data_IF_007654074928
#
_entry.id   IF_007654074928
#
_cell.length_a   1.000
_cell.length_b   1.000
_cell.length_c   1.000
_cell.angle_alpha   90.00
_cell.angle_beta   90.00
_cell.angle_gamma   90.00
#
_symmetry.space_group_name_H-M   'P 1'
#
loop_
_entity.id
_entity.type
_entity.pdbx_description
1 polymer ?
#
# COMPACT_ATOMS: atom_id res chain seq x y z
N UNK A 1 -25.28 -11.02 16.69
CA UNK A 1 -24.23 -10.17 15.88
C UNK A 1 -23.56 -11.35 14.66
N UNK A 2 -24.27 -11.45 13.49
CA UNK A 2 -23.01 -12.05 12.50
C UNK A 2 -22.20 -11.61 12.08
N UNK A 3 -20.85 -12.44 12.30
CA UNK A 3 -20.12 -12.27 11.87
C UNK A 3 -20.17 -13.00 10.35
N UNK A 4 -19.33 -12.68 9.54
CA UNK A 4 -19.11 -13.20 8.19
C UNK A 4 -17.42 -13.00 7.70
N UNK A 5 -16.70 -13.90 7.56
CA UNK A 5 -15.01 -14.12 7.40
C UNK A 5 -15.18 -15.13 6.03
N UNK A 6 -14.50 -13.50 5.40
CA UNK A 6 -13.96 -13.85 4.24
C UNK A 6 -12.66 -14.19 3.93
N UNK A 7 -11.86 -15.32 3.72
CA UNK A 7 -10.70 -15.52 3.18
C UNK A 7 -10.24 -15.62 1.34
N UNK A 8 -9.54 -14.55 1.42
CA UNK A 8 -8.92 -14.46 -0.09
C UNK A 8 -7.60 -14.89 -0.13
N UNK A 9 -7.33 -15.72 -1.20
CA UNK A 9 -6.20 -16.44 -1.58
C UNK A 9 -5.42 -15.49 -2.04
N UNK A 10 -4.47 -14.92 -1.85
CA UNK A 10 -3.35 -13.99 -3.01
C UNK A 10 -2.53 -14.37 -3.03
N UNK A 11 -1.74 -13.79 -4.39
CA UNK A 11 -0.01 -14.07 -4.14
C UNK A 11 0.79 -13.29 -3.88
N UNK A 12 2.35 -13.52 -3.63
CA UNK A 12 3.52 -12.73 -3.31
C UNK A 12 3.26 -11.15 -3.73
N UNK A 13 3.11 -10.80 -5.52
CA UNK A 13 2.86 -9.62 -5.79
C UNK A 13 1.81 -9.27 -6.00
N UNK A 14 0.69 -9.68 -5.25
CA UNK A 14 -0.70 -8.80 -4.86
C UNK A 14 -0.92 -8.39 -3.95
N UNK A 15 -0.28 -9.05 -2.85
CA UNK A 15 -0.96 -8.71 -1.55
C UNK A 15 -0.74 -7.58 -1.48
N UNK A 16 0.08 -6.86 -1.54
CA UNK A 16 0.34 -5.16 -1.32
C UNK A 16 -0.58 -4.53 -1.81
N UNK A 17 -0.93 -4.92 -2.96
CA UNK A 17 -1.61 -3.89 -3.88
C UNK A 17 -3.26 -4.26 -3.10
N UNK A 18 -3.58 -5.67 -3.23
CA UNK A 18 -5.05 -5.88 -2.66
C UNK A 18 -5.32 -5.22 -1.38
N UNK A 19 -4.12 -5.15 -0.56
CA UNK A 19 -3.93 -4.74 0.97
C UNK A 19 -4.45 -3.09 0.52
N UNK A 20 -3.94 -2.26 0.14
CA UNK A 20 -3.71 -0.88 -0.66
C UNK A 20 -5.16 -0.52 -0.76
N UNK A 21 -5.62 -1.21 -1.89
CA UNK A 21 -6.89 -1.22 -2.31
C UNK A 21 -8.36 -1.07 -0.83
N UNK A 22 -8.32 -2.17 -0.74
CA UNK A 22 -9.22 -2.39 0.38
C UNK A 22 -8.85 -1.06 1.93
N UNK A 23 -7.65 -0.41 2.29
CA UNK A 23 -7.36 0.13 3.22
C UNK A 23 -7.36 1.72 2.72
N UNK A 24 -7.86 1.59 1.14
CA UNK A 24 -7.94 2.85 0.53
C UNK A 24 -8.92 4.00 1.30
N UNK A 25 -9.93 3.24 1.93
CA UNK A 25 -11.02 4.73 2.08
C UNK A 25 -10.15 5.26 3.48
N UNK A 26 -9.49 4.41 4.43
CA UNK A 26 -8.75 4.47 5.71
C UNK A 26 -7.36 5.62 4.93
N UNK A 27 -6.66 4.97 4.67
CA UNK A 27 -5.46 5.59 3.71
C UNK A 27 -6.05 7.33 3.16
N UNK A 28 -7.03 7.42 2.24
CA UNK A 28 -7.55 8.67 1.73
C UNK A 28 -7.97 9.61 2.95
N UNK A 29 -8.51 8.93 4.14
CA UNK A 29 -8.77 10.08 4.87
C UNK A 29 -7.44 10.34 6.05
N UNK A 30 -6.96 9.72 6.25
CA UNK A 30 -5.08 10.08 6.63
C UNK A 30 -4.34 10.87 5.68
N UNK A 31 -4.23 10.93 4.47
CA UNK A 31 -3.43 11.91 3.26
C UNK A 31 -4.44 13.58 4.01
N UNK A 32 -5.62 13.12 4.42
CA UNK A 32 -6.19 14.91 4.20
C UNK A 32 -6.34 15.11 5.13
N UNK A 33 -5.95 14.18 6.42
CA UNK A 33 -5.24 15.02 7.56
C UNK A 33 -4.01 15.29 7.42
N UNK A 34 -3.31 14.60 6.83
CA UNK A 34 -1.27 14.71 7.14
C UNK A 34 -1.43 15.72 6.04
N UNK A 35 -1.86 15.98 4.32
CA UNK A 35 -1.52 17.05 3.64
C UNK A 35 -2.13 18.65 3.65
N UNK A 36 -3.44 18.58 4.69
CA UNK A 36 -4.65 19.63 4.99
C UNK A 36 -5.40 19.54 3.51
N UNK A 37 -5.26 18.88 2.37
CA UNK A 37 -6.04 19.05 1.29
C UNK A 37 -7.10 17.74 1.31
N UNK A 38 -8.03 18.69 1.40
CA UNK A 38 -9.37 17.58 1.53
C UNK A 38 -9.76 16.90 0.18
N UNK A 39 -9.17 17.34 -1.13
CA UNK A 39 -9.03 16.24 -2.09
C UNK A 39 -7.29 15.56 -2.24
N UNK A 40 -7.28 15.17 -1.43
CA UNK A 40 -6.28 14.49 -1.24
C UNK A 40 -6.39 12.96 -1.69
N UNK A 41 -5.83 12.11 -1.63
CA UNK A 41 -6.04 10.86 -2.48
C UNK A 41 -5.17 9.73 -3.19
N UNK A 42 -5.06 8.34 -2.56
CA UNK A 42 -3.89 7.93 -3.56
C UNK A 42 -4.67 7.33 -4.45
N UNK A 43 -4.39 8.17 -5.70
CA UNK A 43 -4.57 7.59 -6.87
C UNK A 43 -3.61 5.97 -7.66
N UNK A 44 -4.52 5.14 -8.72
CA UNK A 44 -4.37 3.92 -8.88
C UNK A 44 -2.48 3.43 -9.26
N UNK A 45 -1.55 4.38 -10.14
CA UNK A 45 -0.22 4.86 -10.73
C UNK A 45 0.33 4.58 -9.56
N UNK A 46 0.41 5.89 -8.55
CA UNK A 46 1.05 6.03 -7.21
C UNK A 46 0.69 4.79 -6.02
N UNK A 47 -0.42 4.50 -5.99
CA UNK A 47 -0.96 3.13 -5.12
C UNK A 47 -0.18 1.84 -5.85
N UNK A 48 -0.36 1.62 -7.05
CA UNK A 48 0.60 0.22 -7.25
C UNK A 48 2.00 0.46 -7.29
N UNK A 49 2.89 1.32 -7.64
CA UNK A 49 4.21 2.23 -6.90
C UNK A 49 4.24 1.70 -5.55
N UNK A 50 3.37 2.17 -4.52
CA UNK A 50 3.85 2.16 -3.18
C UNK A 50 3.19 0.83 -2.78
N UNK A 51 2.52 -0.13 -3.66
CA UNK A 51 2.49 -1.36 -3.30
C UNK A 51 3.83 -2.29 -3.85
N UNK A 52 4.90 -1.95 -4.83
CA UNK A 52 5.75 -1.98 -5.30
C UNK A 52 7.12 -1.90 -4.04
N UNK A 53 6.94 -0.75 -3.56
CA UNK A 53 7.82 -0.41 -2.47
C UNK A 53 7.58 -0.99 -1.15
N UNK A 54 6.67 -1.51 -0.86
CA UNK A 54 6.33 -2.21 0.42
C UNK A 54 6.36 -3.64 0.19
N UNK A 55 6.33 -4.42 -0.79
CA UNK A 55 7.10 -5.45 -1.50
C UNK A 55 8.16 -5.43 -1.26
N UNK A 56 9.44 -4.73 -1.52
CA UNK A 56 10.73 -4.84 -1.61
C UNK A 56 10.82 -4.38 -0.14
N UNK A 57 10.25 -3.60 0.90
CA UNK A 57 10.62 -3.27 2.08
C UNK A 57 10.15 -4.70 2.78
N UNK A 58 8.93 -5.52 2.54
CA UNK A 58 8.87 -6.86 3.26
C UNK A 58 10.13 -7.83 2.98
N UNK A 59 10.52 -7.85 1.44
CA UNK A 59 11.63 -8.53 1.12
C UNK A 59 12.97 -8.34 1.97
N UNK A 60 13.28 -6.87 2.46
CA UNK A 60 14.55 -6.86 3.09
C UNK A 60 14.08 -6.73 4.55
N UNK A 61 12.86 -7.24 4.93
CA UNK A 61 12.85 -6.70 6.43
C UNK A 61 13.47 -7.32 7.72
N UNK A 62 14.76 -8.49 7.21
CA UNK A 62 16.04 -8.95 7.94
C UNK A 62 16.95 -7.85 7.87
N UNK A 63 17.34 -6.77 7.15
CA UNK A 63 18.21 -5.77 6.67
C UNK A 63 18.16 -4.43 7.80
N UNK A 64 18.81 -4.20 8.40
CA UNK A 64 18.87 -3.33 9.66
C UNK A 64 18.14 -1.89 8.65
N UNK A 65 17.14 -1.00 8.86
CA UNK A 65 15.96 -0.22 8.49
C UNK A 65 17.40 0.84 7.55
N UNK A 66 18.72 1.64 8.46
CA UNK A 66 18.88 2.39 7.13
C UNK A 66 19.50 1.90 5.95
N UNK A 67 20.19 0.55 6.03
CA UNK A 67 20.20 -0.01 4.61
C UNK A 67 19.21 -0.40 3.73
N UNK A 68 18.15 -0.72 4.23
CA UNK A 68 16.83 -1.03 3.79
C UNK A 68 16.68 -0.09 3.17
N UNK A 69 16.79 0.80 3.55
CA UNK A 69 15.90 2.48 3.06
C UNK A 69 16.94 3.26 1.70
N UNK A 70 18.07 2.47 1.79
CA UNK A 70 19.28 2.48 0.64
C UNK A 70 19.34 1.59 -0.68
N UNK A 71 18.97 0.33 0.03
CA UNK A 71 18.32 -0.68 -0.79
C UNK A 71 16.86 -0.65 -1.87
N UNK A 72 16.48 0.06 -1.06
CA UNK A 72 14.64 0.09 -1.78
C UNK A 72 14.52 1.03 -2.37
N UNK A 73 15.76 2.03 -2.66
CA UNK A 73 15.67 3.34 -3.65
C UNK A 73 16.63 3.02 -4.39
N UNK A 74 17.63 2.34 -4.79
CA UNK A 74 18.73 1.71 -5.36
C UNK A 74 18.34 1.48 -7.12
N UNK A 75 19.09 2.01 -7.92
CA UNK A 75 18.70 1.38 -9.16
C UNK A 75 18.36 0.23 -9.64
N UNK A 76 18.68 -1.29 -9.09
CA UNK A 76 18.36 -2.49 -9.40
C UNK A 76 16.70 -2.51 -9.11
N UNK A 77 16.39 -1.88 -7.68
CA UNK A 77 14.72 -2.16 -7.00
C UNK A 77 13.94 -1.01 -7.96
N UNK A 78 14.89 -0.10 -8.49
CA UNK A 78 13.87 0.57 -9.40
C UNK A 78 13.64 0.17 -10.56
N UNK A 79 14.71 -0.71 -11.20
CA UNK A 79 14.55 -0.94 -12.60
C UNK A 79 13.64 -2.50 -12.37
N UNK A 80 13.42 -3.22 -11.37
CA UNK A 80 12.53 -4.24 -10.92
C UNK A 80 10.99 -3.19 -10.93
N UNK A 81 10.62 -2.39 -10.10
CA UNK A 81 9.57 -1.69 -10.19
C UNK A 81 8.72 -1.22 -11.21
N UNK A 82 10.02 -0.46 -12.63
CA UNK A 82 9.34 -0.67 -13.75
C UNK A 82 8.85 -1.55 -14.61
N UNK A 83 9.44 -2.84 -14.65
CA UNK A 83 9.62 -3.69 -15.08
C UNK A 83 8.12 -4.71 -14.96
N UNK A 84 8.22 -4.44 -13.60
CA UNK A 84 7.07 -5.18 -13.02
C UNK A 84 5.88 -4.43 -13.18
N UNK A 85 5.69 -2.99 -13.18
CA UNK A 85 4.63 -2.30 -13.34
C UNK A 85 4.59 -1.94 -15.09
N UNK A 86 5.54 -2.23 -16.18
CA UNK A 86 5.55 -1.87 -17.47
C UNK A 86 5.57 -0.24 -17.58
N UNK A 87 6.67 0.61 -16.88
CA UNK A 87 6.45 1.68 -16.96
C UNK A 87 8.28 1.95 -17.19
N UNK A 88 8.22 3.48 -17.94
CA UNK A 88 9.81 4.06 -17.72
C UNK A 88 10.11 4.72 -16.69
N UNK A 89 11.40 5.17 -16.25
CA UNK A 89 11.59 5.32 -15.03
C UNK A 89 11.69 6.61 -14.55
N UNK A 90 11.28 7.40 -15.56
CA UNK A 90 10.73 8.80 -15.66
C UNK A 90 9.43 9.06 -14.88
N UNK A 91 8.83 8.02 -15.40
CA UNK A 91 6.97 7.84 -14.80
C UNK A 91 7.08 7.33 -12.97
N UNK A 92 8.39 6.08 -12.56
CA UNK A 92 8.14 5.81 -11.42
C UNK A 92 8.62 7.17 -10.68
N UNK A 93 9.50 8.24 -11.30
CA UNK A 93 10.06 9.20 -10.56
C UNK A 93 9.13 10.07 -10.04
N UNK A 94 7.98 10.60 -11.12
CA UNK A 94 6.91 11.09 -10.70
C UNK A 94 5.93 10.85 -10.02
N UNK A 95 5.87 9.04 -9.83
CA UNK A 95 4.78 8.79 -8.79
C UNK A 95 5.99 8.68 -7.57
N UNK A 96 6.50 8.41 -7.62
CA UNK A 96 7.53 8.39 -6.07
C UNK A 96 7.72 9.93 -5.83
N UNK A 97 7.89 10.99 -6.90
CA UNK A 97 7.13 12.37 -6.23
C UNK A 97 5.91 12.83 -5.67
N UNK A 98 4.87 12.15 -6.57
CA UNK A 98 4.04 12.04 -6.36
C UNK A 98 3.40 11.79 -4.19
N UNK A 99 4.19 10.71 -4.17
CA UNK A 99 4.42 9.94 -2.96
C UNK A 99 4.84 10.46 -1.86
N UNK A 100 5.64 11.17 -2.04
CA UNK A 100 6.45 12.30 -1.46
C UNK A 100 5.50 13.55 -0.66
N UNK A 101 4.72 14.77 -1.87
CA UNK A 101 4.03 15.33 -1.92
C UNK A 101 2.58 14.99 -0.91
N UNK A 102 2.03 13.54 -1.11
CA UNK A 102 1.08 13.16 -0.19
C UNK A 102 1.45 12.69 0.92
N UNK A 103 3.01 12.77 1.86
CA UNK A 103 3.61 12.91 2.77
C UNK A 103 3.86 11.50 3.05
N UNK A 104 3.77 10.67 2.04
CA UNK A 104 3.86 8.78 2.28
C UNK A 104 4.96 8.42 2.52
N UNK A 105 6.44 9.26 1.62
CA UNK A 105 7.54 9.27 1.65
C UNK A 105 8.27 10.38 2.32
N UNK A 106 9.61 9.96 3.00
CA UNK A 106 10.14 10.92 3.64
C UNK A 106 11.35 10.83 3.30
N UNK A 107 11.75 11.55 2.52
CA UNK A 107 13.24 11.28 1.56
C UNK A 107 13.25 9.72 0.64
N UNK A 108 13.91 9.25 1.42
CA UNK A 108 14.19 7.84 1.03
C UNK A 108 13.57 6.50 1.90
N UNK A 109 12.52 6.88 2.92
CA UNK A 109 11.99 5.79 3.39
C UNK A 109 10.29 6.23 3.34
N UNK A 110 9.70 5.27 3.22
CA UNK A 110 7.91 5.04 3.51
C UNK A 110 7.83 5.77 4.84
N UNK A 111 6.95 6.28 5.40
CA UNK A 111 6.73 6.64 6.83
C UNK A 111 6.47 5.66 7.43
N UNK A 112 6.17 5.21 8.97
CA UNK A 112 6.26 4.03 9.68
C UNK A 112 4.45 3.51 9.46
N UNK A 113 3.57 4.83 9.60
CA UNK A 113 2.66 4.39 9.33
C UNK A 113 2.22 3.61 8.24
N UNK A 114 2.78 3.58 7.41
CA UNK A 114 2.02 3.14 5.64
C UNK A 114 2.83 2.33 5.70
N UNK A 115 3.73 1.59 6.72
CA UNK A 115 4.34 0.58 6.78
C UNK A 115 3.83 -0.74 6.75
N UNK A 116 3.87 -1.55 5.64
CA UNK A 116 3.41 -3.23 6.52
C UNK A 116 4.39 -4.41 6.40
N UNK A 117 4.09 -4.77 6.96
CA UNK A 117 5.12 -6.03 7.15
C UNK A 117 4.29 -7.60 7.11
N UNK A 118 4.31 -8.47 6.06
CA UNK A 118 3.49 -9.71 5.84
C UNK A 118 4.28 -10.92 6.33
N UNK A 119 4.00 -11.47 7.58
CA UNK A 119 4.83 -12.10 8.41
C UNK A 119 3.81 -13.62 8.10
N UNK A 120 2.66 -13.83 7.76
CA UNK A 120 2.01 -14.32 6.93
C UNK A 120 1.21 -14.02 5.92
N UNK A 121 1.29 -13.82 4.91
CA UNK A 121 0.55 -13.44 3.15
C UNK A 121 -0.93 -13.56 3.45
N UNK A 122 -1.60 -13.41 4.44
CA UNK A 122 -3.25 -14.05 4.73
C UNK A 122 -3.40 -12.49 4.83
N UNK A 123 -5.12 -12.17 4.25
CA UNK A 123 -5.77 -11.56 4.50
C UNK A 123 -7.17 -11.85 5.13
N UNK A 124 -7.55 -11.59 6.51
CA UNK A 124 -8.12 -12.02 7.17
C UNK A 124 -9.60 -10.49 6.91
N UNK A 125 -10.77 -11.32 6.66
CA UNK A 125 -11.74 -10.01 7.20
C UNK A 125 -12.76 -9.93 7.77
N UNK A 126 -13.14 -9.07 8.61
CA UNK A 126 -14.48 -9.42 9.65
C UNK A 126 -15.55 -8.53 9.81
N UNK A 127 -16.89 -8.83 8.88
CA UNK A 127 -17.53 -8.03 8.31
C UNK A 127 -18.68 -8.28 9.27
N UNK A 128 -18.98 -6.91 10.48
CA UNK A 128 -20.31 -6.72 11.49
C UNK A 128 -21.24 -5.90 10.36
N UNK A 129 -22.26 -6.75 10.25
CA UNK A 129 -23.48 -6.40 9.32
C UNK A 129 -24.55 -5.88 10.50
N UNK A 130 -24.71 -4.62 10.80
CA UNK A 130 -26.48 -4.21 11.56
C UNK A 130 -27.56 -4.36 10.49
N UNK A 131 -27.80 -5.72 10.11
CA UNK A 131 -29.05 -5.96 9.49
C UNK A 131 -30.07 -5.65 10.28
N UNK A 132 -31.25 -5.12 9.82
CA UNK A 132 -32.83 -5.03 10.37
C UNK A 132 -32.99 -6.30 9.47
N UNK A 133 -33.91 -7.92 10.37
CA UNK A 133 -34.57 -8.58 8.96
C UNK A 133 -35.42 -7.82 8.51
N UNK A 134 -35.18 -8.37 6.96
CA UNK A 134 -36.55 -7.92 6.38
C UNK A 134 -37.91 -8.53 7.01
N UNK A 135 -38.72 -7.87 6.71
CA UNK A 135 -40.19 -8.17 7.42
C UNK A 135 -40.59 -9.03 5.83
N UNK A 136 -40.38 -10.10 6.15
CA UNK A 136 -41.38 -11.11 5.17
C UNK A 136 -42.98 -11.04 5.11
N UNK A 137 -43.49 -10.04 4.54
CA UNK A 137 -44.92 -9.76 4.15
C UNK A 137 -45.34 -11.75 3.54
#
# INVERSE_FOLDING_TARGET
>A
MLAENINITTTREKFFLEYLILKKPAIDSMLKHITGNRKATLSDKPMRVLAQLLYFNDEYKNIPEKDRSAQLFSREVKEMICDNLKMKEHHLNIYISQLRNLGILEGKNIKPIFVILADDRSLTFTFRLNGHPLKTN
#
